data_IF_694040124407
#
_entry.id   IF_694040124407
#
_cell.length_a   1.000
_cell.length_b   1.000
_cell.length_c   1.000
_cell.angle_alpha   90.00
_cell.angle_beta   90.00
_cell.angle_gamma   90.00
#
_symmetry.space_group_name_H-M   'P 1'
#
loop_
_entity.id
_entity.type
_entity.pdbx_description
1 polymer ?
#
# COMPACT_ATOMS: atom_id res chain seq x y z
N UNK A 1 -10.17 3.43 -1.96
CA UNK A 1 -10.67 4.55 -2.81
C UNK A 1 -9.59 4.03 -4.07
N UNK A 2 -9.93 4.13 -5.64
CA UNK A 2 -9.18 3.18 -6.63
C UNK A 2 -8.65 4.36 -7.28
N UNK A 3 -7.66 4.62 -7.65
CA UNK A 3 -6.71 5.65 -8.58
C UNK A 3 -6.23 4.67 -10.15
N UNK A 4 -6.57 4.93 -11.08
CA UNK A 4 -5.88 4.56 -12.12
C UNK A 4 -4.28 4.98 -12.09
N UNK A 5 -3.87 4.01 -12.54
CA UNK A 5 -1.71 4.01 -13.22
C UNK A 5 -2.32 3.68 -14.56
N UNK A 6 -1.11 4.38 -15.05
CA UNK A 6 -0.75 4.38 -16.92
C UNK A 6 0.05 3.60 -16.96
N UNK A 7 0.53 2.37 -17.45
CA UNK A 7 1.22 1.24 -17.73
C UNK A 7 1.87 2.01 -18.89
N UNK A 8 2.86 2.26 -19.45
CA UNK A 8 4.01 2.46 -20.63
C UNK A 8 5.38 1.35 -20.95
N UNK A 9 6.07 2.15 -21.66
CA UNK A 9 7.22 1.35 -21.69
C UNK A 9 8.49 2.09 -21.51
N UNK A 10 8.45 3.49 -20.92
CA UNK A 10 9.67 4.32 -20.41
C UNK A 10 9.90 3.94 -18.75
N UNK A 11 11.24 3.75 -19.08
CA UNK A 11 12.50 3.24 -18.11
C UNK A 11 12.67 4.46 -17.43
N UNK A 12 11.95 3.95 -16.40
CA UNK A 12 11.08 4.78 -15.00
C UNK A 12 11.49 4.12 -13.32
N UNK A 13 12.14 4.86 -12.56
CA UNK A 13 12.36 4.81 -11.25
C UNK A 13 11.03 4.45 -10.61
N UNK A 14 11.11 3.94 -9.75
CA UNK A 14 9.80 4.16 -8.38
C UNK A 14 9.77 5.18 -8.19
N UNK A 15 7.92 5.34 -8.57
CA UNK A 15 7.28 6.74 -8.59
C UNK A 15 6.37 6.34 -7.13
N UNK A 16 6.17 7.57 -6.82
CA UNK A 16 4.93 7.57 -6.00
C UNK A 16 4.00 8.53 -5.97
N UNK A 17 2.74 8.36 -5.22
CA UNK A 17 1.63 9.20 -5.10
C UNK A 17 1.45 9.26 -3.94
N UNK A 18 0.56 10.25 -3.37
CA UNK A 18 0.02 10.39 -2.06
C UNK A 18 -1.55 10.64 -1.93
N UNK A 19 -2.11 10.17 -1.29
CA UNK A 19 -3.81 10.62 -0.79
C UNK A 19 -4.23 10.88 0.05
N UNK A 20 -4.06 12.54 -0.08
CA UNK A 20 -3.90 12.65 1.35
C UNK A 20 -5.18 13.44 1.67
N UNK A 21 -6.26 13.32 3.26
CA UNK A 21 -7.27 13.74 3.56
C UNK A 21 -7.17 14.99 4.02
N UNK A 22 -8.35 15.04 3.84
CA UNK A 22 -8.84 16.80 4.42
C UNK A 22 -9.25 16.66 5.61
N UNK A 23 -9.92 17.85 6.29
CA UNK A 23 -9.99 17.62 7.30
C UNK A 23 -11.73 17.03 7.13
N UNK A 24 -11.92 16.80 8.57
CA UNK A 24 -12.98 15.89 8.63
C UNK A 24 -14.32 16.39 8.84
N UNK A 25 -15.09 16.84 8.27
CA UNK A 25 -16.59 17.84 8.36
C UNK A 25 -17.78 16.39 9.19
N UNK A 26 -18.54 17.31 10.12
CA UNK A 26 -19.94 16.39 10.42
C UNK A 26 -19.64 15.82 11.15
N UNK A 27 -19.04 16.02 11.75
CA UNK A 27 -18.37 14.66 13.46
C UNK A 27 -17.06 15.49 14.04
N UNK A 28 -17.29 15.35 15.18
CA UNK A 28 -16.18 15.72 16.50
C UNK A 28 -15.29 14.60 17.00
N UNK A 29 -16.16 13.14 16.69
CA UNK A 29 -15.55 12.34 17.40
C UNK A 29 -14.40 11.53 16.76
N UNK A 30 -13.92 12.20 15.35
CA UNK A 30 -12.96 11.17 14.51
C UNK A 30 -11.77 12.14 14.56
N UNK A 31 -10.87 12.13 14.49
CA UNK A 31 -9.25 12.60 14.28
C UNK A 31 -8.52 12.57 13.43
N UNK A 32 -8.27 12.97 12.13
CA UNK A 32 -7.16 12.61 10.74
C UNK A 32 -5.88 12.23 11.88
N UNK A 33 -5.34 11.32 12.27
CA UNK A 33 -4.00 10.82 12.88
C UNK A 33 -3.17 10.91 11.98
N UNK A 34 -3.57 10.34 10.85
CA UNK A 34 -2.39 9.82 9.45
C UNK A 34 -3.18 10.05 8.53
N UNK A 35 -2.92 11.37 7.98
CA UNK A 35 -4.13 11.50 6.50
C UNK A 35 -3.17 11.60 5.24
N UNK A 36 -2.07 10.99 5.42
CA UNK A 36 -0.87 10.55 3.96
C UNK A 36 -1.14 9.06 3.90
N UNK A 37 -1.57 8.82 2.69
CA UNK A 37 -1.23 7.11 2.29
C UNK A 37 -0.44 7.21 1.10
N UNK A 38 0.79 7.19 0.93
CA UNK A 38 1.69 6.48 0.08
C UNK A 38 1.45 5.51 -0.94
N UNK A 39 1.06 6.03 -2.24
CA UNK A 39 0.98 4.56 -2.99
C UNK A 39 2.82 4.55 -3.71
N UNK A 40 3.02 3.38 -3.94
CA UNK A 40 4.31 3.55 -4.53
C UNK A 40 4.62 2.59 -5.99
N UNK A 41 4.74 2.99 -6.88
CA UNK A 41 4.62 2.48 -8.23
C UNK A 41 6.11 1.70 -8.58
N UNK A 42 5.79 0.65 -8.32
CA UNK A 42 6.90 -0.06 -9.00
C UNK A 42 7.10 -0.07 -10.46
N UNK A 43 8.24 0.34 -11.04
CA UNK A 43 8.21 0.39 -12.25
C UNK A 43 9.13 -0.85 -12.78
N UNK A 44 8.34 -1.33 -13.85
CA UNK A 44 8.40 -2.66 -14.82
C UNK A 44 9.24 -2.64 -16.14
N UNK A 45 9.48 -1.29 -16.33
CA UNK A 45 9.99 -1.05 -17.85
C UNK A 45 11.51 -0.93 -17.42
N UNK A 46 12.39 -1.16 -16.14
CA UNK A 46 13.24 -1.07 -16.04
C UNK A 46 14.31 -2.61 -16.79
N UNK A 47 15.61 -2.36 -17.12
CA UNK A 47 15.94 -3.74 -17.80
C UNK A 47 15.86 -5.17 -17.29
N UNK A 48 15.33 -5.93 -18.00
CA UNK A 48 15.11 -7.17 -16.88
C UNK A 48 16.06 -7.75 -16.56
N UNK A 49 16.73 -7.78 -15.80
CA UNK A 49 17.85 -8.90 -14.83
C UNK A 49 17.60 -10.12 -14.41
N UNK A 50 18.95 -10.95 -14.97
CA UNK A 50 18.94 -12.39 -14.39
C UNK A 50 18.34 -13.04 -12.90
N UNK A 51 19.11 -11.97 -12.06
CA UNK A 51 19.10 -11.88 -10.21
C UNK A 51 18.74 -11.22 -9.52
N UNK A 52 17.51 -10.45 -9.67
CA UNK A 52 16.96 -9.43 -9.16
C UNK A 52 16.92 -10.17 -7.39
N UNK A 53 16.95 -8.50 -6.59
CA UNK A 53 16.91 -8.63 -5.23
C UNK A 53 15.37 -9.08 -4.83
N UNK A 54 14.58 -9.59 -3.64
CA UNK A 54 13.44 -9.46 -3.25
C UNK A 54 13.37 -9.09 -1.83
N UNK A 55 12.07 -8.18 -1.74
CA UNK A 55 12.01 -7.66 -0.59
C UNK A 55 10.82 -7.49 0.29
N UNK A 56 10.18 -7.45 1.37
CA UNK A 56 8.93 -7.10 1.72
C UNK A 56 9.08 -5.62 2.81
N UNK A 57 7.97 -5.05 3.24
CA UNK A 57 8.02 -4.24 4.13
C UNK A 57 7.15 -4.57 5.28
N UNK A 58 7.62 -4.22 6.53
CA UNK A 58 7.15 -4.03 7.66
C UNK A 58 5.12 -3.66 7.32
N UNK A 59 4.09 -3.72 8.54
CA UNK A 59 3.03 -2.76 8.09
C UNK A 59 2.16 -2.84 9.58
N UNK A 60 0.94 -1.88 9.31
CA UNK A 60 0.07 -1.89 10.64
C UNK A 60 -1.10 -1.68 10.03
N UNK A 61 -2.03 -2.47 10.86
CA UNK A 61 -3.33 -2.94 10.02
C UNK A 61 -4.18 -2.98 11.70
N UNK A 62 -5.43 -2.43 10.79
CA UNK A 62 -6.40 -2.90 12.02
C UNK A 62 -6.96 -4.00 12.25
N UNK A 63 -7.32 -4.97 13.31
CA UNK A 63 -8.30 -6.12 13.28
C UNK A 63 -9.80 -5.83 12.64
N UNK A 64 -10.23 -4.81 12.25
CA UNK A 64 -11.32 -5.12 11.53
C UNK A 64 -11.30 -4.92 9.94
N UNK A 65 -9.82 -4.64 9.63
CA UNK A 65 -9.50 -4.35 7.78
C UNK A 65 -9.83 -6.04 7.30
N UNK A 66 -10.21 -7.16 8.01
CA UNK A 66 -10.08 -8.46 7.39
C UNK A 66 -9.05 -9.29 7.05
N UNK A 67 -7.97 -8.24 6.33
CA UNK A 67 -6.58 -8.90 5.96
C UNK A 67 -5.23 -7.92 6.74
N UNK A 68 -4.63 -8.56 6.62
CA UNK A 68 -2.89 -7.70 6.64
C UNK A 68 -2.44 -7.87 5.40
N UNK A 69 -1.88 -6.89 4.59
CA UNK A 69 -1.57 -7.45 3.08
C UNK A 69 0.26 -6.45 3.35
N UNK A 70 0.65 -7.78 3.29
CA UNK A 70 2.22 -7.72 2.91
C UNK A 70 2.50 -7.78 1.38
N UNK A 71 3.30 -6.70 1.16
CA UNK A 71 3.41 -6.50 -0.55
C UNK A 71 5.27 -6.96 -0.75
N UNK A 72 5.15 -7.88 -1.40
CA UNK A 72 6.86 -8.58 -1.97
C UNK A 72 7.55 -8.28 -3.19
N UNK A 73 8.27 -7.56 -3.46
CA UNK A 73 8.79 -6.73 -4.64
C UNK A 73 10.61 -7.46 -5.18
N UNK A 74 10.36 -7.34 -6.10
CA UNK A 74 11.59 -7.26 -6.71
C UNK A 74 12.21 -5.51 -7.26
N UNK A 75 13.37 -5.96 -6.97
CA UNK A 75 14.27 -4.42 -7.40
C UNK A 75 14.01 -4.36 -9.10
N UNK A 76 14.19 -5.23 -9.87
CA UNK A 76 13.85 -4.74 -11.38
C UNK A 76 13.24 -6.09 -11.70
N UNK A 77 12.58 -6.19 -12.49
CA UNK A 77 12.06 -7.35 -13.74
C UNK A 77 12.63 -8.16 -13.65
N UNK A 78 12.72 -9.79 -13.86
CA UNK A 78 13.39 -11.01 -13.53
C UNK A 78 13.00 -11.35 -15.53
N UNK A 79 14.25 -11.99 -15.90
CA UNK A 79 14.20 -12.63 -17.46
C UNK A 79 13.64 -13.61 -17.43
N UNK A 80 13.53 -14.33 -15.83
CA UNK A 80 12.71 -15.90 -16.17
C UNK A 80 11.52 -15.26 -14.64
N UNK A 81 11.13 -16.44 -14.60
CA UNK A 81 10.27 -17.12 -13.41
C UNK A 81 11.00 -16.77 -12.05
N UNK A 82 11.17 -16.18 -11.42
CA UNK A 82 10.82 -16.13 -9.73
C UNK A 82 10.15 -16.40 -8.48
N UNK A 83 10.22 -18.04 -7.95
CA UNK A 83 9.32 -18.52 -7.16
C UNK A 83 10.39 -17.90 -5.41
N UNK A 84 9.64 -17.63 -4.27
CA UNK A 84 9.86 -17.48 -3.07
C UNK A 84 8.65 -18.43 -2.17
N UNK A 85 8.91 -18.97 -1.61
CA UNK A 85 8.06 -19.51 -0.16
C UNK A 85 7.93 -18.30 0.86
N UNK A 86 6.76 -18.47 1.57
CA UNK A 86 5.92 -17.26 2.30
C UNK A 86 5.63 -18.00 3.43
N UNK A 87 5.56 -17.91 4.56
CA UNK A 87 4.94 -18.82 6.01
C UNK A 87 4.71 -17.18 7.00
N UNK A 88 4.20 -17.43 7.86
CA UNK A 88 3.74 -16.47 8.91
C UNK A 88 4.16 -17.46 9.92
N UNK A 89 4.42 -16.20 10.91
CA UNK A 89 5.15 -17.05 12.66
C UNK A 89 4.23 -15.80 13.49
N UNK A 90 3.92 -16.49 14.75
CA UNK A 90 3.48 -15.55 16.00
C UNK A 90 4.75 -14.86 16.40
N UNK A 91 4.42 -13.39 16.72
CA UNK A 91 4.95 -12.71 18.00
C UNK A 91 3.68 -12.87 19.07
N UNK A 92 3.19 -11.08 19.59
CA UNK A 92 2.97 -11.38 20.56
C UNK A 92 1.12 -11.63 19.72
N UNK A 93 0.98 -11.18 18.93
CA UNK A 93 -0.25 -12.18 18.06
C UNK A 93 -0.14 -14.02 18.01
N UNK A 94 -1.44 -14.19 18.30
CA UNK A 94 -1.48 -15.58 18.59
C UNK A 94 -2.02 -16.11 17.08
N UNK A 95 -1.34 -17.31 16.65
CA UNK A 95 -1.78 -17.54 15.65
C UNK A 95 -3.17 -18.58 15.17
N UNK A 96 -4.27 -18.20 15.98
CA UNK A 96 -5.83 -18.69 15.79
C UNK A 96 -6.39 -17.51 16.09
N UNK A 97 -8.08 -17.46 15.77
CA UNK A 97 -9.30 -16.44 16.58
C UNK A 97 -8.73 -16.54 17.90
N UNK A 98 -8.93 -15.29 18.20
CA UNK A 98 -9.14 -13.95 17.16
C UNK A 98 -7.97 -13.52 16.15
N UNK A 99 -6.63 -13.60 16.56
CA UNK A 99 -5.44 -12.16 16.32
C UNK A 99 -5.54 -12.57 14.42
N UNK A 100 -4.72 -13.90 14.30
CA UNK A 100 -4.89 -14.16 12.87
C UNK A 100 -4.97 -15.45 12.55
N UNK A 101 -4.86 -15.85 10.91
CA UNK A 101 -5.15 -16.91 10.68
C UNK A 101 -3.16 -17.23 10.39
N UNK A 102 -2.75 -18.47 10.55
CA UNK A 102 -1.44 -18.94 9.57
C UNK A 102 -1.98 -19.09 8.33
N UNK A 103 -0.89 -18.22 7.59
CA UNK A 103 -0.83 -18.17 6.41
C UNK A 103 0.38 -18.92 5.61
N UNK A 104 0.73 -19.71 4.56
CA UNK A 104 1.62 -20.04 3.93
C UNK A 104 1.97 -20.47 2.32
N UNK A 105 3.02 -20.50 1.93
CA UNK A 105 2.36 -20.72 0.44
C UNK A 105 3.47 -20.48 -0.35
N UNK A 106 3.52 -20.11 -1.95
CA UNK A 106 4.75 -19.91 -2.83
C UNK A 106 4.31 -18.70 -3.43
N UNK A 107 4.66 -17.77 -3.43
CA UNK A 107 4.54 -16.60 -4.57
C UNK A 107 5.39 -16.38 -6.12
N UNK A 108 5.22 -16.62 -7.00
CA UNK A 108 5.31 -16.34 -7.99
C UNK A 108 5.29 -15.67 -9.17
N UNK A 109 6.45 -14.70 -9.40
CA UNK A 109 6.71 -13.29 -10.20
C UNK A 109 7.09 -13.87 -11.40
N UNK A 110 5.76 -13.66 -12.38
CA UNK A 110 6.48 -13.93 -13.89
C UNK A 110 7.54 -12.62 -14.67
N UNK A 111 7.97 -13.27 -15.70
CA UNK A 111 9.11 -12.58 -16.27
C UNK A 111 8.25 -11.04 -16.66
N UNK A 112 8.82 -9.87 -16.16
CA UNK A 112 8.28 -8.31 -16.08
C UNK A 112 7.69 -7.98 -15.10
N UNK A 113 7.46 -9.44 -14.50
CA UNK A 113 6.25 -8.76 -12.93
C UNK A 113 7.28 -8.47 -11.78
N UNK A 114 7.10 -7.15 -10.86
CA UNK A 114 8.07 -6.83 -10.23
C UNK A 114 6.82 -6.98 -8.80
N UNK A 115 6.11 -6.88 -8.36
CA UNK A 115 5.37 -7.32 -7.08
C UNK A 115 4.12 -8.23 -7.15
N UNK A 116 4.04 -8.86 -5.39
CA UNK A 116 3.18 -9.69 -5.77
C UNK A 116 2.40 -9.51 -3.79
N UNK A 117 1.60 -9.64 -3.47
CA UNK A 117 0.52 -9.46 -2.38
C UNK A 117 0.72 -10.69 -1.47
N UNK A 118 0.58 -10.80 -0.49
CA UNK A 118 0.49 -11.82 0.58
C UNK A 118 -0.53 -11.31 1.36
N UNK A 119 -1.98 -12.09 1.35
CA UNK A 119 -3.01 -11.71 2.21
C UNK A 119 -3.11 -12.53 3.52
N UNK A 120 -3.09 -11.62 4.80
CA UNK A 120 -3.39 -13.01 5.61
C UNK A 120 -4.44 -12.23 6.60
N UNK A 121 -5.24 -13.55 6.41
CA UNK A 121 -6.80 -13.19 7.61
C UNK A 121 -6.56 -13.15 8.71
N UNK A 122 -7.00 -11.63 9.43
CA UNK A 122 -7.14 -11.11 10.24
C UNK A 122 -8.79 -11.25 11.03
N UNK A 123 -8.60 -11.68 12.56
CA UNK A 123 -10.01 -12.43 13.11
C UNK A 123 -9.97 -10.72 13.76
N UNK A 124 -11.28 -10.43 13.70
CA UNK A 124 -12.14 -9.42 14.49
C UNK A 124 -12.99 -9.83 15.66
N UNK A 125 -13.05 -9.16 16.99
CA UNK A 125 -13.85 -9.50 18.17
C UNK A 125 -14.41 -8.25 18.88
N UNK A 126 -14.87 -8.36 19.87
CA UNK A 126 -15.39 -7.47 20.97
C UNK A 126 -14.49 -7.09 21.98
N UNK A 127 -13.24 -7.51 22.13
CA UNK A 127 -12.84 -7.52 23.35
C UNK A 127 -11.40 -6.32 23.22
N UNK A 128 -11.45 -5.83 23.94
CA UNK A 128 -10.05 -4.81 24.19
C UNK A 128 -8.73 -5.40 23.96
N UNK A 129 -8.04 -5.27 23.67
CA UNK A 129 -6.81 -5.69 23.57
C UNK A 129 -5.62 -4.69 22.87
N UNK A 130 -4.42 -4.87 23.63
CA UNK A 130 -3.16 -3.91 23.22
C UNK A 130 -2.66 -4.47 21.87
N UNK A 131 -1.92 -3.31 21.16
CA UNK A 131 -1.57 -3.77 19.33
C UNK A 131 -0.32 -4.78 20.07
N UNK A 132 -0.74 -5.41 19.33
CA UNK A 132 -0.28 -6.92 18.83
C UNK A 132 0.70 -7.21 17.69
N UNK A 133 1.22 -8.57 17.45
CA UNK A 133 2.13 -8.13 16.13
C UNK A 133 2.44 -10.12 15.75
N UNK A 134 2.65 -10.46 14.58
CA UNK A 134 2.86 -11.43 13.81
C UNK A 134 4.30 -10.90 12.73
N UNK A 135 4.57 -12.05 12.00
CA UNK A 135 5.98 -12.11 11.03
C UNK A 135 5.65 -12.36 9.90
N UNK A 136 5.48 -11.95 8.91
CA UNK A 136 6.04 -12.88 7.46
C UNK A 136 7.42 -13.09 7.28
N UNK A 137 7.59 -14.58 7.08
CA UNK A 137 8.88 -15.09 6.60
C UNK A 137 9.00 -15.49 5.12
N UNK A 138 10.09 -14.76 4.42
CA UNK A 138 10.31 -15.40 3.28
C UNK A 138 11.82 -16.31 3.15
N UNK A 139 11.35 -17.55 2.28
CA UNK A 139 12.28 -18.15 2.41
C UNK A 139 12.38 -19.20 0.48
N UNK A 140 14.02 -19.91 0.57
CA UNK A 140 13.91 -20.73 -0.49
C UNK A 140 13.44 -19.76 -1.80
N UNK A 141 13.88 -18.63 -2.14
CA UNK A 141 13.55 -17.93 -3.27
C UNK A 141 14.50 -18.47 -4.52
N UNK A 142 14.28 -18.48 -5.79
CA UNK A 142 14.77 -19.45 -6.45
C UNK A 142 14.12 -18.98 -7.74
N UNK A 143 15.10 -19.06 -8.71
CA UNK A 143 14.93 -19.08 -10.43
C UNK A 143 14.67 -20.04 -10.79
N UNK A 144 14.11 -19.79 -12.27
CA UNK A 144 13.53 -20.88 -13.25
C UNK A 144 14.80 -22.41 -13.05
N UNK A 145 15.77 -21.82 -12.97
CA UNK A 145 17.12 -22.48 -13.35
C UNK A 145 17.38 -23.35 -11.80
N UNK A 146 16.96 -23.03 -10.58
CA UNK A 146 16.85 -23.41 -9.82
C UNK A 146 18.01 -22.77 -8.77
N UNK A 147 18.80 -21.92 -9.37
CA UNK A 147 19.43 -20.92 -8.71
C UNK A 147 19.12 -19.79 -7.64
N UNK A 148 19.75 -19.80 -6.41
CA UNK A 148 19.63 -18.88 -5.38
C UNK A 148 19.10 -17.24 -5.74
N UNK A 149 17.74 -16.97 -5.26
CA UNK A 149 18.13 -15.32 -5.27
C UNK A 149 18.07 -14.79 -4.25
N UNK A 150 18.64 -13.63 -3.99
CA UNK A 150 18.90 -12.97 -2.70
C UNK A 150 17.84 -11.72 -2.45
N UNK A 151 17.28 -12.38 -1.10
CA UNK A 151 16.28 -11.61 -0.37
C UNK A 151 16.85 -10.65 0.62
N UNK A 152 16.83 -9.68 0.69
CA UNK A 152 17.16 -7.86 1.21
C UNK A 152 16.78 -8.27 2.46
N UNK A 153 15.46 -8.81 2.73
CA UNK A 153 15.36 -8.35 4.41
C UNK A 153 14.05 -10.01 4.26
N UNK A 154 14.47 -11.44 4.77
CA UNK A 154 13.79 -12.27 5.15
C UNK A 154 12.81 -12.16 5.87
N UNK A 155 12.27 -11.17 6.69
CA UNK A 155 11.38 -10.92 7.93
C UNK A 155 10.79 -9.71 7.63
N UNK A 156 9.05 -9.73 7.88
CA UNK A 156 8.75 -8.22 7.44
C UNK A 156 7.37 -8.58 9.22
N UNK A 157 7.07 -7.59 9.85
CA UNK A 157 6.36 -7.42 10.89
C UNK A 157 4.84 -6.94 10.36
N UNK A 158 3.74 -7.64 11.49
CA UNK A 158 2.54 -6.85 11.03
C UNK A 158 2.30 -6.58 12.70
N UNK A 159 2.11 -5.12 12.41
CA UNK A 159 1.08 -4.59 14.27
C UNK A 159 0.05 -5.03 14.39
N UNK A 160 -0.88 -5.37 14.58
CA UNK A 160 -2.47 -5.20 14.80
C UNK A 160 -2.87 -4.59 15.70
N UNK A 161 -3.55 -3.52 15.00
CA UNK A 161 -4.16 -2.27 16.35
C UNK A 161 -5.91 -2.69 16.47
N UNK A 162 -6.11 -2.97 17.77
CA UNK A 162 -7.52 -3.21 18.18
C UNK A 162 -8.36 -1.74 17.70
N UNK A 163 -9.24 -2.41 17.48
CA UNK A 163 -10.46 -1.15 16.84
C UNK A 163 -11.63 -1.29 17.78
N UNK A 164 -12.07 -2.03 18.59
CA UNK A 164 -12.93 -2.67 19.78
C UNK A 164 -13.36 -1.41 20.96
N UNK A 165 -12.08 -0.45 21.26
CA UNK A 165 -12.48 0.59 21.99
C UNK A 165 -13.49 1.24 21.22
N UNK A 166 -14.69 2.09 21.73
CA UNK A 166 -15.35 2.69 21.25
C UNK A 166 -15.36 4.43 21.96
N UNK A 167 -15.72 5.10 20.50
CA UNK A 167 -15.44 6.75 21.20
C UNK A 167 -16.86 6.82 21.65
N UNK A 168 -16.10 7.12 23.09
CA UNK A 168 -16.82 7.67 24.50
C UNK A 168 -16.80 9.14 25.25
N UNK A 169 -17.02 9.37 25.56
CA UNK A 169 -17.23 10.82 26.64
C UNK A 169 -16.72 10.32 28.28
N UNK A 170 -15.60 9.66 28.60
CA UNK A 170 -15.58 8.86 29.43
C UNK A 170 -15.28 9.62 31.17
N UNK A 171 -14.92 11.17 30.89
CA UNK A 171 -14.64 12.10 31.41
C UNK A 171 -15.55 13.12 32.05
N UNK A 172 -17.17 12.57 31.19
CA UNK A 172 -18.50 13.63 31.68
C UNK A 172 -18.31 14.98 31.36
N UNK A 173 -17.62 15.41 30.64
CA UNK A 173 -17.64 16.74 30.30
C UNK A 173 -18.34 17.72 29.69
N UNK A 174 -18.94 16.80 28.53
CA UNK A 174 -19.66 16.98 27.91
C UNK A 174 -19.64 17.31 26.21
N UNK A 175 -18.16 16.77 26.07
CA UNK A 175 -17.68 16.86 24.88
C UNK A 175 -16.67 15.78 24.78
N UNK A 176 -16.03 15.44 23.41
CA UNK A 176 -15.46 14.28 22.85
C UNK A 176 -13.72 15.18 23.15
N UNK A 177 -12.80 14.38 23.99
CA UNK A 177 -11.42 14.96 23.95
C UNK A 177 -10.63 13.90 22.97
N UNK A 178 -9.90 15.24 22.60
CA UNK A 178 -8.54 14.48 21.70
C UNK A 178 -8.08 13.00 21.87
N UNK A 179 -8.18 12.42 23.35
CA UNK A 179 -7.99 11.05 23.97
C UNK A 179 -8.98 10.22 23.66
N UNK A 180 -10.40 10.21 23.39
CA UNK A 180 -11.53 9.82 23.18
C UNK A 180 -11.97 9.66 21.96
N UNK A 181 -11.17 10.42 20.84
CA UNK A 181 -11.62 10.42 19.77
C UNK A 181 -11.04 9.23 18.64
N UNK A 182 -11.67 8.79 17.71
CA UNK A 182 -11.32 7.35 16.71
C UNK A 182 -10.29 8.38 16.10
N UNK A 183 -8.90 7.36 15.67
CA UNK A 183 -7.97 7.94 14.97
C UNK A 183 -8.02 7.32 13.16
N UNK A 184 -8.43 8.37 12.37
CA UNK A 184 -8.50 7.78 10.99
C UNK A 184 -7.03 7.94 10.32
N UNK A 185 -6.62 6.75 9.79
CA UNK A 185 -5.20 6.75 8.84
C UNK A 185 -6.10 6.46 7.71
N UNK A 186 -4.66 6.47 6.45
CA UNK A 186 -4.48 5.96 5.55
C UNK A 186 -3.83 4.81 5.29
N UNK A 187 -3.73 3.48 4.80
CA UNK A 187 -2.63 2.41 4.69
C UNK A 187 -1.71 3.81 3.04
N UNK A 188 -0.56 3.21 3.28
CA UNK A 188 0.19 2.78 2.39
C UNK A 188 -0.14 1.58 1.22
N UNK A 189 0.01 2.23 -0.02
CA UNK A 189 -0.39 0.98 -1.30
C UNK A 189 0.97 0.75 -1.86
N UNK A 190 1.24 -0.45 -2.57
CA UNK A 190 2.37 -1.09 -3.29
C UNK A 190 1.89 -1.44 -4.49
N UNK A 191 1.85 -0.99 -5.38
CA UNK A 191 1.69 -2.09 -6.53
C UNK A 191 2.39 -1.45 -8.04
N UNK A 192 2.29 -2.57 -8.97
CA UNK A 192 2.90 -2.82 -10.18
C UNK A 192 2.44 -2.06 -11.35
N UNK A 193 2.65 -0.89 -12.20
CA UNK A 193 2.14 -0.35 -12.81
C UNK A 193 1.41 -0.80 -14.07
N UNK A 194 1.97 -1.89 -13.87
CA UNK A 194 1.65 -2.71 -14.82
C UNK A 194 -0.41 -3.42 -14.48
N UNK A 195 -0.18 -3.59 -13.03
CA UNK A 195 -1.70 -3.90 -12.32
C UNK A 195 -2.84 -2.45 -13.08
N UNK A 196 -2.64 -1.60 -13.35
CA UNK A 196 -3.17 -0.42 -13.96
C UNK A 196 -4.42 0.37 -12.69
N UNK A 197 -4.07 0.14 -11.39
CA UNK A 197 -5.07 0.28 -10.17
C UNK A 197 -4.33 0.48 -8.65
N UNK A 198 -4.14 1.41 -8.22
CA UNK A 198 -3.85 1.49 -6.93
C UNK A 198 -5.13 1.71 -6.07
N UNK A 199 -5.31 1.00 -4.59
CA UNK A 199 -6.08 0.87 -3.86
C UNK A 199 -5.91 1.13 -2.52
N UNK A 200 -6.86 1.97 -2.09
CA UNK A 200 -6.03 2.68 -0.30
C UNK A 200 -7.26 1.95 0.12
N UNK A 201 -6.82 2.02 1.44
CA UNK A 201 -7.82 1.43 2.42
C UNK A 201 -7.61 2.49 3.71
N UNK A 202 -8.74 2.82 4.73
CA UNK A 202 -8.96 3.78 5.57
C UNK A 202 -8.76 2.76 6.68
N UNK A 203 -8.19 3.01 7.82
CA UNK A 203 -8.21 2.44 9.30
C UNK A 203 -8.44 3.39 10.07
N UNK A 204 -9.28 2.49 10.72
CA UNK A 204 -10.24 3.16 12.07
C UNK A 204 -9.77 2.65 13.15
N UNK A 205 -8.84 3.24 14.73
CA UNK A 205 -8.51 2.94 15.84
C UNK A 205 -9.88 2.86 16.54
N UNK A 206 -10.96 3.10 16.20
CA UNK A 206 -12.35 2.95 17.45
C UNK A 206 -13.13 2.90 16.74
N UNK A 207 -14.35 2.09 16.85
CA UNK A 207 -16.08 2.36 16.30
C UNK A 207 -16.22 3.71 16.93
N UNK A 208 -16.77 4.42 16.02
CA UNK A 208 -17.56 5.46 16.23
C UNK A 208 -19.09 4.68 16.98
N UNK A 209 -19.54 5.74 17.34
CA UNK A 209 -21.20 5.02 17.37
C UNK A 209 -22.45 4.95 16.10
N UNK A 210 -23.20 4.06 16.05
CA UNK A 210 -23.89 3.95 14.95
C UNK A 210 -24.11 4.95 14.00
N UNK A 211 -23.81 4.09 12.97
CA UNK A 211 -23.53 4.41 11.59
C UNK A 211 -24.95 5.39 10.80
N UNK A 212 -25.73 5.60 11.72
CA UNK A 212 -26.77 6.42 10.85
C UNK A 212 -26.49 7.80 10.95
N UNK A 213 -25.65 8.09 10.94
CA UNK A 213 -24.82 9.96 10.50
C UNK A 213 -23.39 9.79 9.71
N UNK A 214 -22.99 8.86 8.97
CA UNK A 214 -22.09 9.52 8.02
C UNK A 214 -22.60 9.30 6.75
N UNK A 215 -22.47 11.16 6.69
CA UNK A 215 -22.42 10.92 4.81
C UNK A 215 -21.99 10.42 3.75
N UNK A 216 -22.74 9.85 3.09
CA UNK A 216 -22.58 9.09 2.27
C UNK A 216 -21.98 9.14 1.19
N UNK A 217 -20.63 10.35 1.19
CA UNK A 217 -19.83 10.31 0.56
C UNK A 217 -18.88 11.13 1.57
N UNK A 218 -17.62 10.82 1.32
CA UNK A 218 -16.48 11.78 1.75
C UNK A 218 -16.08 12.36 0.46
N UNK A 219 -16.12 13.57 0.91
CA UNK A 219 -16.10 14.63 -0.54
C UNK A 219 -14.84 14.21 -1.16
N UNK A 220 -14.67 13.57 -2.69
CA UNK A 220 -13.36 12.90 -3.54
C UNK A 220 -12.61 14.10 -3.83
N UNK A 221 -11.62 13.80 -3.35
CA UNK A 221 -10.31 15.07 -3.74
C UNK A 221 -10.38 14.92 -5.23
N UNK A 222 -10.17 15.39 -5.98
CA UNK A 222 -10.01 15.21 -7.47
C UNK A 222 -7.94 15.14 -8.02
N UNK A 223 -7.96 14.15 -8.71
CA UNK A 223 -6.44 13.94 -8.63
C UNK A 223 -5.83 15.56 -8.99
N UNK A 224 -4.67 16.03 -8.77
CA UNK A 224 -4.15 16.97 -8.47
C UNK A 224 -3.87 16.69 -10.26
N UNK A 225 -4.68 17.53 -11.27
CA UNK A 225 -3.78 17.61 -12.51
C UNK A 225 -2.22 18.13 -12.63
N UNK A 226 -1.75 16.98 -13.18
CA UNK A 226 -0.19 17.34 -13.41
C UNK A 226 0.39 18.82 -13.29
N UNK A 227 1.36 19.43 -13.26
CA UNK A 227 1.81 19.99 -13.99
C UNK A 227 1.92 20.24 -16.00
N UNK A 228 0.79 20.65 -16.23
CA UNK A 228 1.36 20.74 -17.64
C UNK A 228 3.01 20.97 -18.29
N UNK A 229 3.72 20.09 -18.94
CA UNK A 229 4.80 20.43 -19.28
C UNK A 229 4.49 21.67 -20.63
N UNK A 230 4.90 22.87 -20.29
CA UNK A 230 4.72 23.38 -21.50
C UNK A 230 4.94 23.34 -22.81
N UNK A 231 4.26 23.51 -23.50
CA UNK A 231 4.32 22.75 -25.35
C UNK A 231 6.19 22.78 -25.98
N UNK A 232 6.29 22.34 -26.18
CA UNK A 232 8.15 22.62 -26.92
C UNK A 232 7.91 23.79 -27.97
N UNK A 233 8.45 24.59 -27.30
CA UNK A 233 8.87 26.04 -28.65
C UNK A 233 8.94 25.32 -30.16
N UNK A 234 7.67 26.12 -30.40
CA UNK A 234 7.44 26.47 -32.09
C UNK A 234 9.07 25.95 -33.04
N UNK A 235 9.15 24.83 -33.57
CA UNK A 235 9.77 24.82 -34.00
C UNK A 235 10.11 25.65 -34.96
N UNK A 236 11.29 26.56 -34.89
CA UNK A 236 12.28 27.33 -36.18
C UNK A 236 11.90 26.78 -37.49
N UNK A 237 10.83 27.25 -38.29
CA UNK A 237 11.40 27.45 -39.34
C UNK A 237 12.66 26.82 -39.92
N UNK A 238 12.98 26.11 -40.84
CA UNK A 238 14.53 25.63 -41.67
C UNK A 238 14.91 27.02 -42.54
N UNK A 239 15.86 27.19 -42.90
CA UNK A 239 16.28 28.45 -43.60
C UNK A 239 15.86 27.60 -45.25
N UNK A 240 14.88 28.60 -46.02
CA UNK A 240 14.52 28.25 -46.99
C UNK A 240 15.77 28.39 -47.51
N UNK A 241 16.43 27.14 -48.74
CA UNK A 241 17.12 27.57 -49.50
C UNK A 241 17.10 28.73 -50.71
N UNK A 242 17.71 29.77 -50.51
CA UNK A 242 17.72 30.93 -51.76
C UNK A 242 18.24 30.32 -53.03
N UNK A 243 17.42 29.81 -54.06
CA UNK A 243 17.35 29.63 -54.97
C UNK A 243 18.93 30.59 -55.70
N UNK A 244 20.02 29.91 -56.11
CA UNK A 244 21.46 30.48 -56.62
C UNK A 244 21.07 31.01 -58.40
N UNK A 245 20.75 32.16 -58.56
CA UNK A 245 20.71 33.19 -59.23
C UNK A 245 21.86 32.62 -60.13
N UNK A 246 21.89 32.69 -61.49
CA UNK A 246 23.02 32.59 -62.54
C UNK A 246 23.49 33.95 -62.67
#
# INVERSE_FOLDING_TARGET
MSINILDDLTIEGNEYFHLNLGAITGTSEVVVADGVGTAFIGGNDQPAIALPIISTGSIVVSEGDGYAEFVVRLNAPATSTITVNYTTNSGSAVSYTPDYETTFGTLSFAPGVTTQTVRVPIGNDVVVENAESFFLTLSNAKDASGAVVPIANTTAIATIIDNDTKVADINSNGTIDNNEKASLSVRDVVVDEKTGIATFDLVLSKLPPPLSAWPTALPMLRPLQEPTTPPPPAAFPLPQDRPASV
#
